data_IF_823623632350
#
_entry.id   IF_823623632350
#
_cell.length_a   1.000
_cell.length_b   1.000
_cell.length_c   1.000
_cell.angle_alpha   90.00
_cell.angle_beta   90.00
_cell.angle_gamma   90.00
#
_symmetry.space_group_name_H-M   'P 1'
#
loop_
_entity.id
_entity.type
_entity.pdbx_description
1 polymer ?
#
# COMPACT_ATOMS: atom_id res chain seq x y z
N UNK A 1 -12.12 27.21 -3.19
CA UNK A 1 -11.17 25.85 -3.68
C UNK A 1 -11.96 24.54 -4.53
N UNK A 2 -11.33 24.30 -5.79
CA UNK A 2 -11.59 23.18 -6.52
C UNK A 2 -11.61 21.51 -5.85
N UNK A 3 -12.54 21.18 -5.51
CA UNK A 3 -12.12 19.57 -5.05
C UNK A 3 -11.33 18.55 -6.40
N UNK A 4 -10.70 17.89 -6.10
CA UNK A 4 -10.05 16.98 -6.77
C UNK A 4 -9.04 16.14 -7.24
N UNK A 5 -8.36 15.35 -7.47
CA UNK A 5 -7.37 14.65 -7.73
C UNK A 5 -6.29 15.68 -7.89
N UNK A 6 -4.88 15.18 -7.47
CA UNK A 6 -3.99 16.67 -7.38
C UNK A 6 -2.76 15.56 -8.40
N UNK A 7 -2.46 16.43 -9.66
CA UNK A 7 -1.06 15.70 -9.95
C UNK A 7 0.26 16.44 -9.44
N UNK A 8 0.90 16.15 -8.90
CA UNK A 8 2.50 16.78 -8.77
C UNK A 8 3.50 16.12 -9.06
N UNK A 9 4.51 17.08 -9.22
CA UNK A 9 5.87 16.62 -9.97
C UNK A 9 6.47 16.65 -8.79
N UNK A 10 7.44 15.35 -8.58
CA UNK A 10 8.53 15.18 -7.52
C UNK A 10 9.70 14.97 -8.12
N UNK A 11 10.74 15.90 -7.96
CA UNK A 11 12.42 15.28 -8.45
C UNK A 11 12.73 14.45 -8.03
N UNK A 12 13.57 13.38 -8.78
CA UNK A 12 14.13 12.45 -7.81
C UNK A 12 15.87 12.26 -8.63
N UNK A 13 16.79 11.85 -7.75
CA UNK A 13 17.93 11.43 -8.06
C UNK A 13 18.20 10.20 -8.67
N UNK A 14 18.33 10.38 -10.40
CA UNK A 14 18.50 8.93 -10.82
C UNK A 14 19.57 7.79 -10.42
N UNK A 15 18.70 6.03 -10.35
CA UNK A 15 19.61 5.52 -9.56
C UNK A 15 20.89 5.10 -10.39
N UNK A 16 22.04 5.19 -9.81
CA UNK A 16 23.34 5.05 -10.90
C UNK A 16 23.19 3.14 -11.16
N UNK A 17 22.57 2.61 -11.32
CA UNK A 17 22.48 0.93 -12.05
C UNK A 17 22.42 1.04 -13.57
N UNK A 18 22.91 0.49 -14.19
CA UNK A 18 22.40 -0.25 -15.43
C UNK A 18 21.77 -1.38 -15.65
N UNK A 19 20.24 -1.20 -16.16
CA UNK A 19 20.07 -2.29 -16.52
C UNK A 19 20.71 -3.58 -17.28
N UNK A 20 21.13 -4.41 -17.24
CA UNK A 20 22.46 -5.30 -17.91
C UNK A 20 21.39 -6.04 -19.34
N UNK A 21 21.98 -6.04 -20.15
CA UNK A 21 21.94 -6.57 -21.47
C UNK A 21 21.24 -7.54 -21.50
N UNK A 22 19.75 -7.70 -22.15
CA UNK A 22 18.48 -8.67 -22.66
C UNK A 22 17.53 -9.09 -21.30
N UNK A 23 17.76 -8.15 -20.46
CA UNK A 23 17.26 -7.91 -18.86
C UNK A 23 16.23 -6.45 -19.11
N UNK A 24 14.91 -6.66 -18.97
CA UNK A 24 14.01 -5.85 -18.60
C UNK A 24 13.88 -5.04 -17.48
N UNK A 25 13.78 -3.94 -17.13
CA UNK A 25 14.05 -3.22 -16.06
C UNK A 25 13.09 -3.69 -14.72
N UNK A 26 12.24 -3.78 -14.43
CA UNK A 26 11.40 -4.55 -13.47
C UNK A 26 12.02 -6.07 -12.94
N UNK A 27 12.54 -7.04 -13.89
CA UNK A 27 13.30 -7.78 -13.78
C UNK A 27 14.71 -7.52 -12.78
N UNK A 28 15.50 -6.55 -13.29
CA UNK A 28 16.35 -5.79 -12.50
C UNK A 28 16.47 -5.51 -11.32
N UNK A 29 15.46 -4.67 -10.89
CA UNK A 29 15.41 -3.68 -9.64
C UNK A 29 14.34 -4.60 -8.91
N UNK A 30 13.92 -6.09 -9.40
CA UNK A 30 13.45 -7.28 -8.50
C UNK A 30 14.39 -7.72 -7.97
N UNK A 31 15.81 -7.62 -8.66
CA UNK A 31 17.07 -8.99 -8.42
C UNK A 31 17.70 -8.19 -6.66
N UNK A 32 18.59 -9.07 -6.44
CA UNK A 32 19.46 -8.96 -5.08
C UNK A 32 20.14 -8.10 -4.98
N UNK A 33 20.64 -7.68 -6.30
CA UNK A 33 21.50 -6.87 -7.39
C UNK A 33 20.64 -5.13 -6.53
N UNK A 34 19.69 -4.88 -6.80
CA UNK A 34 19.25 -3.66 -6.61
C UNK A 34 18.83 -3.83 -5.00
N UNK A 35 18.52 -5.07 -4.36
CA UNK A 35 18.24 -4.67 -3.01
C UNK A 35 19.61 -4.39 -2.26
N UNK A 36 21.22 -5.03 -2.67
CA UNK A 36 22.25 -4.41 -2.36
C UNK A 36 22.03 -2.86 -2.36
N UNK A 37 22.24 -2.52 -3.13
CA UNK A 37 22.24 -1.14 -4.37
C UNK A 37 21.13 0.11 -3.17
N UNK A 38 20.38 -0.96 -2.88
CA UNK A 38 18.97 0.43 -2.24
C UNK A 38 19.64 0.47 -0.49
N UNK A 39 20.33 -1.13 -0.23
CA UNK A 39 21.07 -0.51 1.50
C UNK A 39 22.26 -0.21 1.49
N UNK A 40 23.55 -0.22 -0.01
CA UNK A 40 24.39 0.72 0.44
C UNK A 40 23.96 2.43 -0.05
N UNK A 41 23.28 2.78 -0.88
CA UNK A 41 22.98 4.03 -0.95
C UNK A 41 21.94 4.68 -0.26
N UNK A 42 20.97 4.15 -0.04
CA UNK A 42 20.03 4.48 0.62
C UNK A 42 19.14 3.75 2.57
N UNK A 43 19.91 2.78 2.68
CA UNK A 43 19.77 2.25 3.79
C UNK A 43 19.86 3.24 4.99
N UNK A 44 19.14 3.46 5.81
CA UNK A 44 18.54 3.97 7.11
C UNK A 44 19.19 2.87 8.25
N UNK A 45 18.37 1.90 8.06
CA UNK A 45 18.67 0.86 9.06
C UNK A 45 18.13 -0.37 8.77
N UNK A 46 18.87 -1.85 9.65
CA UNK A 46 18.50 -2.82 9.54
C UNK A 46 18.16 -3.52 10.43
N UNK A 47 17.75 -4.82 10.89
CA UNK A 47 17.54 -5.50 11.93
C UNK A 47 17.65 -6.91 11.33
N UNK A 48 17.77 -7.88 12.89
CA UNK A 48 18.69 -9.41 12.45
C UNK A 48 17.11 -9.96 12.12
N UNK A 49 15.43 -9.69 11.77
CA UNK A 49 14.67 -9.92 10.97
C UNK A 49 14.42 -9.96 9.86
N UNK A 50 15.63 -9.41 9.05
CA UNK A 50 15.59 -8.77 7.88
C UNK A 50 14.77 -7.57 7.75
N UNK A 51 14.23 -7.06 8.05
CA UNK A 51 13.50 -5.53 8.33
C UNK A 51 14.85 -4.57 7.60
N UNK A 52 14.47 -3.90 6.95
CA UNK A 52 15.50 -2.60 6.12
C UNK A 52 14.78 -1.43 6.20
N UNK A 53 14.93 -0.41 7.29
CA UNK A 53 14.34 1.10 7.07
C UNK A 53 15.23 1.58 6.00
N UNK A 54 14.91 2.28 4.71
CA UNK A 54 15.43 3.00 3.15
C UNK A 54 14.37 4.27 3.16
N UNK A 55 15.67 5.15 2.21
CA UNK A 55 15.26 6.56 2.13
C UNK A 55 14.76 6.05 0.84
N UNK A 56 13.23 6.50 -0.02
CA UNK A 56 13.08 6.59 -0.84
C UNK A 56 13.51 7.16 -1.92
N UNK A 57 14.65 6.87 -2.89
CA UNK A 57 15.49 7.00 -4.22
C UNK A 57 14.78 8.21 -5.34
N UNK A 58 13.16 6.77 -5.65
CA UNK A 58 12.31 7.22 -6.63
C UNK A 58 11.42 7.79 -5.20
N UNK A 59 11.39 8.63 -4.83
CA UNK A 59 9.92 9.60 -3.92
C UNK A 59 9.28 9.75 -4.69
N UNK A 60 8.17 9.61 -3.58
CA UNK A 60 6.41 10.01 -4.07
C UNK A 60 6.44 11.62 -3.39
N UNK A 61 7.19 11.62 -2.32
CA UNK A 61 7.14 13.21 -1.82
C UNK A 61 8.37 13.44 -1.25
N UNK A 62 8.93 14.82 -1.10
CA UNK A 62 10.21 15.50 -1.12
C UNK A 62 10.08 15.68 0.80
N UNK A 63 8.67 15.85 1.16
CA UNK A 63 8.28 16.68 2.69
C UNK A 63 9.00 15.44 3.57
N UNK A 64 8.56 14.05 3.40
CA UNK A 64 8.52 12.75 4.35
C UNK A 64 8.35 11.70 3.35
N UNK A 65 9.77 10.90 3.29
CA UNK A 65 9.28 9.53 2.37
C UNK A 65 10.40 8.48 2.73
N UNK A 66 9.97 7.57 3.33
CA UNK A 66 10.57 6.37 3.85
C UNK A 66 9.98 4.87 3.80
N UNK A 67 10.42 3.73 3.62
CA UNK A 67 10.02 2.54 3.61
C UNK A 67 10.98 1.53 4.29
N UNK A 68 10.24 0.62 4.40
CA UNK A 68 10.64 -0.60 5.55
C UNK A 68 9.78 -1.48 4.30
N UNK A 69 11.31 -2.31 3.94
CA UNK A 69 11.32 -3.53 3.73
C UNK A 69 11.46 -4.96 4.54
N UNK A 70 10.78 -5.64 4.22
CA UNK A 70 11.63 -7.15 4.72
C UNK A 70 12.51 -8.20 3.47
N UNK A 71 13.24 -7.96 3.52
CA UNK A 71 14.68 -8.23 2.47
C UNK A 71 15.21 -10.05 2.73
N UNK A 72 14.29 -10.87 2.01
CA UNK A 72 14.43 -11.98 2.00
C UNK A 72 15.23 -12.34 0.74
N UNK A 73 16.37 -11.20 0.35
CA UNK A 73 16.35 -11.66 -1.13
C UNK A 73 17.50 -12.60 -1.36
N UNK A 74 18.21 -12.63 -0.44
CA UNK A 74 19.47 -13.60 0.36
C UNK A 74 19.13 -14.91 0.64
N UNK A 75 17.19 -14.81 1.52
CA UNK A 75 17.16 -16.12 1.70
C UNK A 75 16.08 -17.05 0.79
N UNK A 76 15.73 -15.88 0.22
CA UNK A 76 14.51 -16.77 -0.77
C UNK A 76 14.99 -15.96 -2.00
N UNK A 77 15.64 -17.14 -2.94
CA UNK A 77 16.36 -16.79 -4.58
C UNK A 77 14.95 -16.68 -5.46
N UNK A 78 14.04 -17.63 -5.35
CA UNK A 78 12.89 -17.33 -6.16
C UNK A 78 12.22 -16.38 -6.03
N UNK A 79 12.04 -15.52 -6.40
CA UNK A 79 11.43 -13.77 -6.21
C UNK A 79 9.88 -14.57 -6.34
N UNK A 80 9.31 -15.47 -6.97
CA UNK A 80 8.53 -15.66 -6.71
C UNK A 80 7.35 -16.12 -5.54
N UNK A 81 8.42 -16.73 -4.87
CA UNK A 81 8.46 -17.33 -3.56
C UNK A 81 8.68 -16.34 -2.32
N UNK A 82 8.76 -14.90 -2.26
CA UNK A 82 8.98 -14.23 -1.45
C UNK A 82 7.61 -13.98 -0.80
N UNK A 83 7.50 -13.47 0.37
CA UNK A 83 6.15 -12.73 1.04
C UNK A 83 5.83 -11.43 0.55
N UNK A 84 5.02 -11.50 0.14
CA UNK A 84 4.34 -9.93 -0.64
C UNK A 84 3.29 -9.74 0.34
N UNK A 85 3.00 -10.26 1.09
CA UNK A 85 2.07 -9.84 2.41
C UNK A 85 1.90 -10.27 3.76
N UNK A 86 2.22 -9.18 4.25
CA UNK A 86 1.77 -9.32 5.76
C UNK A 86 1.41 -10.53 6.64
N UNK A 87 0.11 -11.51 5.81
CA UNK A 87 -0.59 -12.56 6.17
C UNK A 87 1.02 -13.77 5.88
N UNK A 88 2.21 -13.80 5.27
CA UNK A 88 2.69 -14.55 5.22
C UNK A 88 4.30 -14.31 5.81
N UNK A 89 4.34 -13.29 6.24
CA UNK A 89 5.49 -12.98 7.36
C UNK A 89 5.57 -13.86 8.36
N UNK A 90 6.60 -14.37 9.10
CA UNK A 90 6.36 -14.83 10.32
C UNK A 90 6.49 -14.16 11.51
N UNK A 91 5.36 -14.52 12.21
CA UNK A 91 4.45 -13.78 13.48
C UNK A 91 6.44 -13.08 14.31
N UNK A 92 7.47 -13.87 14.36
CA UNK A 92 8.00 -12.86 15.19
C UNK A 92 8.77 -11.16 14.18
N UNK A 93 9.07 -11.79 13.16
CA UNK A 93 9.21 -10.76 12.00
C UNK A 93 8.07 -9.39 11.76
N UNK A 94 6.86 -9.90 12.58
CA UNK A 94 6.20 -9.33 12.03
C UNK A 94 5.77 -8.28 13.50
N UNK A 95 6.15 -9.11 14.37
CA UNK A 95 6.47 -8.19 15.88
C UNK A 95 7.56 -7.04 15.44
N UNK A 96 8.33 -7.21 15.49
CA UNK A 96 9.18 -5.94 14.87
C UNK A 96 8.58 -4.88 14.07
N UNK A 97 8.32 -5.48 12.95
CA UNK A 97 7.40 -4.53 11.57
C UNK A 97 6.53 -4.07 12.58
N UNK A 98 5.39 -4.13 13.09
CA UNK A 98 4.40 -3.56 13.88
C UNK A 98 5.11 -2.41 14.66
N UNK A 99 5.70 -2.54 15.60
CA UNK A 99 6.46 -2.12 16.32
C UNK A 99 7.17 -0.33 15.33
N UNK A 100 7.97 -0.93 14.64
CA UNK A 100 8.61 0.27 13.68
C UNK A 100 7.50 0.61 12.90
N UNK A 101 6.44 0.88 12.45
CA UNK A 101 5.36 0.85 11.81
C UNK A 101 4.95 1.73 13.13
N UNK A 102 4.57 1.82 14.46
CA UNK A 102 3.89 2.47 14.84
C UNK A 102 4.83 3.57 16.02
N UNK A 103 6.52 3.48 15.76
CA UNK A 103 7.30 4.73 15.92
C UNK A 103 7.26 5.63 14.81
N UNK A 104 7.34 4.94 13.79
CA UNK A 104 7.29 5.92 12.68
C UNK A 104 5.89 6.45 12.46
N UNK A 105 4.84 6.24 12.54
CA UNK A 105 3.51 6.68 12.65
C UNK A 105 3.52 7.78 13.99
N UNK A 106 3.93 7.51 14.57
CA UNK A 106 3.89 8.38 15.77
C UNK A 106 4.93 9.63 15.67
N UNK A 107 6.13 8.92 14.97
CA UNK A 107 7.24 10.08 14.43
C UNK A 107 6.53 11.33 13.63
N UNK A 108 5.49 10.91 12.49
CA UNK A 108 5.19 11.28 11.21
C UNK A 108 3.79 12.82 12.10
N UNK A 109 3.13 12.30 12.89
CA UNK A 109 2.54 12.95 13.71
C UNK A 109 2.82 14.08 14.90
N UNK A 110 3.69 13.86 15.40
CA UNK A 110 4.67 14.61 16.41
C UNK A 110 5.01 15.60 15.26
N UNK A 111 5.67 15.60 14.13
CA UNK A 111 6.13 16.68 13.17
C UNK A 111 5.28 16.90 12.27
N UNK A 112 5.13 16.43 12.28
CA UNK A 112 3.34 17.25 11.18
C UNK A 112 2.15 17.09 12.26
N UNK A 113 1.56 18.00 13.09
CA UNK A 113 0.94 17.67 13.54
C UNK A 113 -0.84 18.51 13.40
N UNK A 114 -0.50 19.18 12.09
CA UNK A 114 -2.15 20.01 11.68
C UNK A 114 -2.46 19.10 10.85
N UNK A 115 -3.42 18.70 10.62
CA UNK A 115 -4.39 17.92 9.23
C UNK A 115 -4.63 19.06 8.52
N UNK A 116 -4.44 19.98 8.32
CA UNK A 116 -4.86 21.08 7.14
C UNK A 116 -3.48 21.60 6.86
N UNK A 117 -2.17 21.11 7.08
CA UNK A 117 -1.03 21.31 6.65
C UNK A 117 -0.55 20.64 6.20
N UNK A 118 -0.62 19.30 6.28
CA UNK A 118 0.25 17.96 6.18
C UNK A 118 -0.83 16.87 6.25
N UNK A 119 -1.04 16.09 4.69
CA UNK A 119 -1.78 14.96 4.64
C UNK A 119 -0.70 13.51 4.76
N UNK A 120 -1.07 13.30 5.72
CA UNK A 120 -0.39 11.70 6.32
C UNK A 120 -0.33 10.86 5.92
N UNK A 121 0.01 9.73 5.32
CA UNK A 121 0.16 8.14 5.40
C UNK A 121 1.01 7.21 5.19
N UNK A 122 0.98 6.02 5.84
CA UNK A 122 1.63 4.51 6.02
C UNK A 122 0.77 3.47 5.47
N UNK A 123 1.07 2.15 4.61
CA UNK A 123 0.79 1.29 4.58
C UNK A 123 1.22 0.66 3.21
N UNK A 124 0.79 -0.58 3.26
CA UNK A 124 1.39 -2.01 2.39
C UNK A 124 1.22 -1.56 1.08
N UNK A 125 1.83 -2.01 -0.19
CA UNK A 125 1.60 -2.33 -1.55
C UNK A 125 2.21 -3.81 -1.55
N UNK A 126 1.05 -4.39 -2.16
CA UNK A 126 1.28 -6.10 -2.22
C UNK A 126 1.22 -6.45 -3.48
N UNK A 127 1.44 -7.18 -3.94
CA UNK A 127 1.57 -7.65 -5.58
C UNK A 127 1.32 -8.82 -5.75
N UNK A 128 0.20 -8.94 -6.68
CA UNK A 128 -0.14 -10.70 -6.96
C UNK A 128 1.07 -11.74 -7.43
N UNK A 129 1.26 -12.39 -6.64
CA UNK A 129 2.22 -13.86 -7.34
C UNK A 129 1.98 -13.87 -8.41
N UNK A 130 0.53 -13.87 -9.21
CA UNK A 130 0.66 -14.87 -10.48
C UNK A 130 0.74 -14.18 -11.69
N UNK A 131 0.73 -12.43 -11.67
CA UNK A 131 1.38 -11.75 -12.22
C UNK A 131 2.45 -11.55 -12.87
N UNK A 132 3.14 -11.85 -14.39
CA UNK A 132 3.78 -12.02 -14.95
C UNK A 132 4.85 -10.88 -14.62
N UNK A 133 5.89 -11.00 -14.19
CA UNK A 133 6.84 -9.50 -13.69
C UNK A 133 7.21 -8.50 -14.75
N UNK A 134 7.13 -8.71 -16.16
CA UNK A 134 6.90 -8.01 -17.34
C UNK A 134 5.76 -7.18 -17.61
N UNK A 135 5.04 -7.17 -16.61
CA UNK A 135 3.35 -6.53 -16.87
C UNK A 135 3.73 -5.19 -16.82
N UNK A 136 2.55 -4.42 -17.91
CA UNK A 136 2.69 -3.01 -17.38
C UNK A 136 1.96 -2.75 -16.11
N UNK A 137 2.30 -1.90 -15.26
CA UNK A 137 2.20 -1.41 -13.94
C UNK A 137 2.58 -2.25 -12.62
N UNK A 138 3.31 -2.86 -12.88
CA UNK A 138 4.13 -4.08 -11.65
C UNK A 138 5.31 -3.19 -11.24
N UNK A 139 5.30 -2.83 -10.00
CA UNK A 139 6.14 -2.28 -9.33
C UNK A 139 7.69 -2.72 -9.35
N UNK A 140 9.08 -2.51 -9.35
CA UNK A 140 9.91 -2.48 -9.40
C UNK A 140 10.99 -3.72 -8.22
N UNK A 141 9.67 -3.95 -7.38
CA UNK A 141 10.21 -4.60 -6.08
C UNK A 141 8.94 -5.45 -5.55
N UNK A 142 8.92 -6.71 -5.79
CA UNK A 142 8.09 -7.90 -5.22
C UNK A 142 8.38 -8.18 -4.97
N UNK A 143 8.49 -7.31 -3.04
CA UNK A 143 8.72 -8.03 -1.78
C UNK A 143 7.43 -7.02 -1.27
N UNK A 144 7.15 -7.58 0.16
CA UNK A 144 6.01 -6.83 0.96
C UNK A 144 6.98 -5.97 1.79
N UNK A 145 6.73 -4.28 1.48
CA UNK A 145 7.11 -3.26 1.52
C UNK A 145 5.93 -2.41 2.38
N UNK A 146 6.50 -1.77 3.05
CA UNK A 146 5.88 -0.21 4.31
C UNK A 146 5.72 1.31 3.63
N UNK A 147 5.13 1.88 3.24
CA UNK A 147 5.71 3.04 2.64
C UNK A 147 5.41 4.35 3.66
N UNK A 148 5.84 5.09 3.92
CA UNK A 148 5.64 6.14 5.40
C UNK A 148 5.69 7.53 4.22
N UNK A 149 4.87 8.27 4.22
CA UNK A 149 5.00 9.45 3.30
C UNK A 149 3.79 10.45 3.86
N UNK A 150 4.55 12.16 3.95
CA UNK A 150 3.77 13.37 4.23
C UNK A 150 3.94 14.12 3.28
N UNK A 151 2.74 14.51 3.04
CA UNK A 151 2.81 15.82 1.92
C UNK A 151 2.63 17.40 1.90
N UNK A 152 2.91 18.12 2.06
CA UNK A 152 2.97 19.52 1.68
C UNK A 152 1.16 20.05 1.07
N UNK A 153 0.23 20.03 1.99
CA UNK A 153 -1.19 20.77 1.66
C UNK A 153 -1.54 21.87 0.59
N UNK A 154 -0.51 22.42 0.73
CA UNK A 154 -0.28 23.62 -0.02
C UNK A 154 0.40 23.52 -1.18
N UNK A 155 1.26 22.74 -1.41
CA UNK A 155 1.75 22.29 -2.40
C UNK A 155 1.04 21.09 -3.01
N UNK A 156 -0.38 20.87 -2.77
CA UNK A 156 -1.11 19.66 -2.95
C UNK A 156 -2.34 20.85 -3.89
N UNK A 157 -2.71 21.47 -2.81
CA UNK A 157 -3.61 22.86 -3.47
C UNK A 157 -3.29 23.65 -4.77
N UNK A 158 -1.78 23.67 -4.64
CA UNK A 158 -1.61 24.68 -6.14
C UNK A 158 -1.17 23.52 -7.19
N UNK A 159 -0.83 22.29 -7.05
CA UNK A 159 -0.69 21.49 -7.89
C UNK A 159 -1.87 21.35 -8.89
N UNK A 160 -1.87 20.96 -9.97
CA UNK A 160 -3.01 20.88 -11.27
C UNK A 160 -3.53 19.59 -10.86
N UNK A 161 -5.00 19.68 -11.20
CA UNK A 161 -5.75 18.97 -11.42
C UNK A 161 -5.57 17.66 -12.17
N UNK A 162 -5.36 16.09 -11.52
CA UNK A 162 -4.89 15.04 -12.52
C UNK A 162 -6.22 14.78 -13.29
N UNK A 163 -6.06 14.50 -14.25
CA UNK A 163 -6.78 13.55 -15.09
C UNK A 163 -7.97 12.57 -14.42
N UNK A 164 -9.15 12.73 -14.25
CA UNK A 164 -9.87 12.03 -13.71
C UNK A 164 -10.45 10.50 -14.04
N UNK A 165 -10.10 10.33 -15.27
CA UNK A 165 -9.49 9.24 -16.28
C UNK A 165 -8.17 8.16 -15.63
N UNK A 166 -7.31 8.88 -15.27
CA UNK A 166 -6.06 8.60 -14.87
C UNK A 166 -6.20 6.72 -14.46
N UNK A 167 -5.59 6.15 -15.25
CA UNK A 167 -5.72 4.81 -14.50
C UNK A 167 -5.25 3.97 -13.83
N UNK A 168 -4.33 4.88 -12.67
CA UNK A 168 -3.61 5.01 -11.93
C UNK A 168 -4.53 5.54 -10.55
N UNK A 169 -5.34 6.40 -10.11
CA UNK A 169 -5.94 6.97 -9.57
C UNK A 169 -7.61 5.42 -9.05
N UNK A 170 -7.40 5.06 -7.86
CA UNK A 170 -7.57 3.75 -7.81
C UNK A 170 -9.25 2.96 -8.56
N UNK A 171 -9.15 2.08 -8.89
CA UNK A 171 -10.54 1.33 -9.36
C UNK A 171 -10.55 1.85 -11.37
N UNK A 172 -9.85 2.70 -11.14
CA UNK A 172 -10.09 2.32 -12.93
C UNK A 172 -11.43 2.66 -13.62
N UNK A 173 -12.08 3.77 -13.12
CA UNK A 173 -13.88 4.21 -13.38
C UNK A 173 -14.29 3.83 -11.85
N UNK A 174 -14.89 5.21 -11.61
CA UNK A 174 -16.24 4.69 -10.30
C UNK A 174 -17.29 4.52 -11.16
N UNK A 175 -16.83 3.26 -12.05
CA UNK A 175 -17.94 2.46 -13.23
C UNK A 175 -17.73 0.93 -12.98
N UNK A 176 -16.65 0.11 -12.00
CA UNK A 176 -15.80 -0.88 -11.61
C UNK A 176 -17.75 -1.81 -11.00
N UNK A 177 -17.49 -2.77 -11.87
CA UNK A 177 -18.76 -3.89 -11.45
C UNK A 177 -18.47 -4.61 -9.45
N UNK A 178 -17.58 -3.86 -9.24
CA UNK A 178 -17.64 -3.75 -7.59
C UNK A 178 -18.34 -2.77 -7.45
N UNK A 179 -18.18 -1.25 -7.48
CA UNK A 179 -18.79 -0.16 -6.70
C UNK A 179 -20.47 -0.35 -7.38
N UNK A 180 -20.73 -0.49 -8.13
CA UNK A 180 -21.71 -0.53 -9.07
C UNK A 180 -23.37 -1.64 -8.23
N UNK A 181 -22.03 -2.95 -7.89
CA UNK A 181 -23.17 -4.33 -7.33
C UNK A 181 -22.62 -4.88 -6.30
N UNK A 182 -20.87 -4.64 -5.70
CA UNK A 182 -20.88 -5.58 -4.92
C UNK A 182 -20.35 -4.21 -3.18
N UNK A 183 -20.55 -3.26 -3.57
CA UNK A 183 -20.04 -2.44 -2.41
C UNK A 183 -20.76 -2.36 -1.23
N UNK A 184 -22.51 -3.14 -1.06
CA UNK A 184 -22.99 -3.45 -0.07
C UNK A 184 -22.92 -5.14 0.44
N UNK A 185 -22.34 -5.52 -0.46
CA UNK A 185 -22.04 -7.07 -0.18
C UNK A 185 -20.53 -6.96 0.56
N UNK A 186 -20.02 -6.34 0.24
CA UNK A 186 -18.42 -6.13 1.22
C UNK A 186 -18.86 -5.42 2.10
N UNK A 187 -19.50 -4.72 2.27
CA UNK A 187 -19.06 -3.90 3.75
C UNK A 187 -20.29 -4.95 5.08
N UNK A 188 -20.96 -5.53 4.56
CA UNK A 188 -21.93 -6.84 5.00
C UNK A 188 -20.66 -7.60 5.59
N UNK A 189 -19.80 -8.29 4.92
CA UNK A 189 -18.94 -9.44 5.00
C UNK A 189 -17.68 -8.57 6.04
N UNK A 190 -17.70 -7.68 5.96
CA UNK A 190 -16.42 -6.78 6.67
C UNK A 190 -17.50 -6.65 8.35
N UNK A 191 -18.82 -6.25 8.26
CA UNK A 191 -19.39 -6.29 9.39
C UNK A 191 -19.26 -7.49 10.19
N UNK A 192 -19.16 -8.36 10.06
CA UNK A 192 -19.72 -9.94 10.28
C UNK A 192 -17.64 -10.00 11.20
N UNK A 193 -17.04 -9.48 11.13
CA UNK A 193 -15.47 -9.21 11.90
C UNK A 193 -15.72 -8.45 12.81
N UNK A 194 -15.03 -9.40 13.72
CA UNK A 194 -14.42 -8.71 15.22
C UNK A 194 -13.49 -7.89 15.61
N UNK A 195 -13.98 -6.82 15.13
CA UNK A 195 -13.16 -5.39 15.46
C UNK A 195 -13.41 -5.01 16.16
N UNK A 196 -13.10 -3.85 17.51
CA UNK A 196 -13.14 -3.08 18.54
C UNK A 196 -12.37 -1.94 18.54
N UNK A 197 -11.45 -2.12 17.83
CA UNK A 197 -10.57 -0.91 17.70
C UNK A 197 -10.62 -0.01 16.45
N UNK A 198 -10.87 -0.96 15.29
CA UNK A 198 -11.22 -0.35 14.27
C UNK A 198 -12.88 -0.48 13.81
N UNK A 199 -12.80 1.07 13.80
CA UNK A 199 -14.71 1.38 13.64
C UNK A 199 -14.75 1.82 12.22
N UNK A 200 -16.18 0.67 11.62
CA UNK A 200 -16.48 1.47 10.14
C UNK A 200 -17.04 3.15 10.11
N UNK A 201 -16.75 3.44 9.30
CA UNK A 201 -16.86 5.04 9.22
C UNK A 201 -17.67 5.30 7.80
N UNK A 202 -18.14 6.24 7.34
CA UNK A 202 -18.92 6.48 5.86
C UNK A 202 -17.99 7.23 4.85
N UNK A 203 -18.19 7.22 3.98
CA UNK A 203 -17.54 7.56 2.58
C UNK A 203 -16.98 9.14 2.74
N UNK A 204 -18.00 9.88 3.75
CA UNK A 204 -17.76 11.31 4.04
C UNK A 204 -16.77 11.64 5.08
N UNK A 205 -16.93 11.00 5.94
CA UNK A 205 -15.49 10.74 7.17
C UNK A 205 -14.38 10.40 6.75
N UNK A 206 -14.52 9.96 5.85
CA UNK A 206 -13.17 9.29 5.12
C UNK A 206 -12.40 9.78 4.30
N UNK A 207 -13.53 10.29 3.72
CA UNK A 207 -12.77 11.32 1.82
C UNK A 207 -12.27 12.45 2.66
N UNK A 208 -10.74 12.39 2.10
CA UNK A 208 -9.77 14.26 2.31
C UNK A 208 -10.82 15.35 1.32
N UNK A 209 -11.57 16.32 1.76
CA UNK A 209 -11.79 17.17 1.38
C UNK A 209 -11.31 17.95 0.15
N UNK A 210 -9.33 17.93 0.38
CA UNK A 210 -9.13 18.61 -1.27
C UNK A 210 -8.79 17.61 -2.25
N UNK A 211 -8.61 16.32 -1.86
CA UNK A 211 -8.79 15.81 -3.34
C UNK A 211 -10.10 14.62 -3.80
N UNK A 212 -11.03 14.41 -2.78
CA UNK A 212 -12.18 13.86 -3.21
C UNK A 212 -12.00 12.44 -2.92
N UNK A 213 -10.88 12.40 -2.44
CA UNK A 213 -10.31 10.44 -2.03
C UNK A 213 -10.45 10.14 -0.50
N UNK A 214 -10.43 8.43 -0.60
CA UNK A 214 -10.56 7.65 -0.62
C UNK A 214 -12.47 7.78 -0.96
N UNK A 215 -12.63 7.47 -2.21
CA UNK A 215 -14.38 6.97 -2.69
C UNK A 215 -14.46 5.99 -2.69
N UNK A 216 -15.78 5.68 -2.25
CA UNK A 216 -16.19 3.98 -2.06
C UNK A 216 -15.35 3.23 -1.52
N UNK A 217 -14.20 3.03 -1.07
CA UNK A 217 -13.82 2.02 -0.24
C UNK A 217 -13.95 1.89 0.69
N UNK A 218 -14.50 0.58 1.70
CA UNK A 218 -14.88 0.36 3.09
C UNK A 218 -13.32 1.44 3.59
N UNK A 219 -13.56 1.96 4.87
CA UNK A 219 -12.62 2.68 5.73
C UNK A 219 -13.57 3.10 7.06
N UNK A 220 -12.51 2.64 8.32
CA UNK A 220 -12.39 2.29 9.64
C UNK A 220 -11.26 3.55 10.15
N UNK A 221 -12.18 3.86 11.23
CA UNK A 221 -11.49 4.97 12.20
C UNK A 221 -10.74 4.34 12.99
N UNK A 222 -9.83 4.40 13.31
CA UNK A 222 -8.97 4.10 14.50
C UNK A 222 -9.13 4.88 15.73
N UNK A 223 -10.05 3.83 16.96
CA UNK A 223 -10.59 3.85 18.19
C UNK A 223 -9.42 4.55 18.99
N UNK A 224 -9.00 5.79 19.55
CA UNK A 224 -8.10 6.26 20.32
C UNK A 224 -6.95 6.71 19.81
N UNK A 225 -7.18 6.58 18.54
CA UNK A 225 -5.91 7.30 17.48
C UNK A 225 -4.56 7.12 17.51
N UNK A 226 -3.40 7.71 17.89
CA UNK A 226 -1.98 7.45 17.83
C UNK A 226 -1.88 6.16 19.02
N UNK A 227 -2.35 6.45 19.96
CA UNK A 227 -2.20 5.35 21.05
C UNK A 227 -3.03 4.12 20.75
N UNK A 228 -3.63 3.56 20.05
CA UNK A 228 -3.88 2.37 19.53
C UNK A 228 -3.11 1.69 18.85
N UNK A 229 -1.84 2.21 18.32
CA UNK A 229 -1.41 1.62 17.45
C UNK A 229 -0.36 1.19 18.46
N UNK A 230 0.10 1.33 19.49
CA UNK A 230 0.36 0.61 20.96
C UNK A 230 -0.42 -0.42 21.38
N UNK A 231 -1.36 -1.12 20.87
CA UNK A 231 -2.59 -2.05 21.25
C UNK A 231 -1.72 -3.15 20.29
N UNK A 232 -1.91 -4.14 20.86
CA UNK A 232 -1.17 -5.11 19.80
C UNK A 232 -2.63 -5.82 18.87
N UNK A 233 -3.56 -5.21 19.70
CA UNK A 233 -5.64 -5.83 19.29
C UNK A 233 -5.60 -5.13 17.66
N UNK A 234 -4.99 -3.74 17.81
CA UNK A 234 -4.63 -2.93 16.63
C UNK A 234 -3.98 -3.62 15.61
N UNK A 235 -3.16 -4.06 15.84
CA UNK A 235 -2.29 -4.85 14.41
C UNK A 235 -3.12 -6.46 14.06
N UNK A 236 -3.73 -6.76 15.15
CA UNK A 236 -4.56 -7.51 14.68
C UNK A 236 -5.64 -7.98 13.85
N UNK A 237 -6.45 -6.73 14.22
CA UNK A 237 -7.67 -6.46 13.36
C UNK A 237 -7.45 -6.00 12.15
N UNK A 238 -5.75 -5.15 12.43
CA UNK A 238 -5.60 -4.78 10.39
C UNK A 238 -5.44 -5.77 9.90
N UNK A 239 -4.39 -7.20 10.61
CA UNK A 239 -4.35 -8.24 9.68
C UNK A 239 -5.76 -8.74 9.57
N UNK A 240 -6.85 -8.71 10.06
CA UNK A 240 -7.89 -9.35 9.89
C UNK A 240 -8.84 -8.85 8.28
N UNK A 241 -8.65 -7.82 8.87
CA UNK A 241 -9.14 -6.78 7.45
C UNK A 241 -8.66 -7.60 6.30
N UNK A 242 -7.51 -7.72 6.34
CA UNK A 242 -6.53 -8.45 5.22
C UNK A 242 -6.54 -9.50 4.60
N UNK A 243 -6.54 -10.43 5.80
CA UNK A 243 -7.39 -11.78 5.71
C UNK A 243 -8.98 -11.46 4.90
N UNK A 244 -9.62 -10.75 5.55
CA UNK A 244 -10.99 -10.41 4.88
C UNK A 244 -11.25 -10.16 3.18
N UNK A 245 -10.27 -9.38 3.54
CA UNK A 245 -9.53 -8.89 1.37
C UNK A 245 -9.58 -10.22 1.21
N UNK A 246 -8.69 -11.00 1.17
CA UNK A 246 -8.32 -11.61 0.56
C UNK A 246 -9.92 -13.03 0.11
N UNK A 247 -10.05 -13.56 1.09
CA UNK A 247 -11.02 -14.13 1.00
C UNK A 247 -12.43 -13.96 0.39
N UNK A 248 -12.18 -12.39 0.57
CA UNK A 248 -13.53 -12.08 -0.39
C UNK A 248 -13.21 -12.17 -1.79
N UNK A 249 -11.68 -11.70 -2.41
CA UNK A 249 -11.35 -11.85 -3.54
C UNK A 249 -11.57 -13.14 -3.88
N UNK A 250 -10.79 -13.92 -3.12
CA UNK A 250 -10.37 -14.90 -3.66
C UNK A 250 -11.78 -16.30 -3.76
N UNK A 251 -12.67 -16.02 -3.07
CA UNK A 251 -14.15 -16.30 -3.64
C UNK A 251 -14.95 -16.05 -4.64
N UNK A 252 -14.76 -14.67 -4.64
CA UNK A 252 -15.47 -14.43 -6.00
C UNK A 252 -14.96 -14.64 -7.13
N UNK A 253 -13.04 -14.82 -7.43
CA UNK A 253 -12.53 -15.37 -8.90
C UNK A 253 -12.57 -16.61 -8.51
N UNK A 254 -12.65 -17.27 -7.26
CA UNK A 254 -13.49 -18.90 -8.08
C UNK A 254 -14.92 -18.68 -8.16
N UNK A 255 -15.70 -17.79 -8.14
CA UNK A 255 -16.63 -17.93 -9.05
C UNK A 255 -17.03 -17.69 -10.12
N UNK A 256 -15.65 -16.44 -10.24
CA UNK A 256 -15.87 -16.32 -11.91
C UNK A 256 -15.26 -17.22 -12.59
N UNK A 257 -14.03 -18.20 -12.02
CA UNK A 257 -13.19 -19.57 -12.46
C UNK A 257 -14.26 -20.42 -12.90
N UNK A 258 -15.15 -20.84 -12.06
CA UNK A 258 -15.62 -22.02 -12.23
C UNK A 258 -17.35 -21.81 -11.10
N UNK A 259 -18.30 -22.07 -12.32
CA UNK A 259 -19.92 -21.90 -11.67
C UNK A 259 -20.08 -23.01 -10.11
N UNK A 260 -20.51 -22.23 -9.37
CA UNK A 260 -20.41 -22.84 -7.88
C UNK A 260 -19.78 -23.53 -7.00
N UNK A 261 -18.47 -22.73 -6.92
CA UNK A 261 -17.33 -23.36 -6.37
C UNK A 261 -17.42 -23.18 -5.31
N UNK A 262 -16.98 -24.19 -4.32
CA UNK A 262 -16.77 -24.16 -2.71
C UNK A 262 -16.10 -23.01 -2.65
N UNK A 263 -16.71 -22.74 -0.93
CA UNK A 263 -15.45 -22.20 0.15
C UNK A 263 -14.09 -22.54 -0.37
N UNK A 264 -13.24 -21.45 -0.40
CA UNK A 264 -11.89 -21.79 -0.83
C UNK A 264 -11.14 -22.72 0.20
N UNK A 265 -10.36 -23.47 -0.19
CA UNK A 265 -9.33 -23.94 0.77
C UNK A 265 -8.44 -22.92 1.45
N UNK A 266 -7.97 -22.99 2.81
CA UNK A 266 -7.43 -22.22 3.78
C UNK A 266 -8.34 -20.91 4.06
N UNK A 267 -9.22 -21.05 3.64
CA UNK A 267 -10.05 -19.41 4.36
C UNK A 267 -9.85 -19.48 5.49
N UNK A 268 -10.04 -17.74 5.67
CA UNK A 268 -10.06 -17.41 7.45
C UNK A 268 -11.34 -17.33 8.07
N UNK A 269 -11.83 -16.79 6.73
CA UNK A 269 -12.97 -16.96 7.53
C UNK A 269 -14.52 -17.91 6.69
N UNK A 270 -13.87 -19.37 6.76
CA UNK A 270 -14.70 -20.13 5.74
C UNK A 270 -16.24 -19.71 6.41
N UNK A 271 -17.12 -19.93 7.15
CA UNK A 271 -18.37 -19.87 8.08
C UNK A 271 -18.67 -17.74 7.40
N UNK A 272 -18.59 -17.21 7.22
CA UNK A 272 -18.62 -15.78 6.68
C UNK A 272 -18.76 -16.21 5.39
N UNK A 273 -17.22 -16.67 4.24
CA UNK A 273 -18.14 -16.92 2.99
C UNK A 273 -18.62 -17.65 2.37
N UNK A 274 -19.31 -18.48 3.21
CA UNK A 274 -20.52 -19.59 2.58
C UNK A 274 -22.29 -18.70 3.37
N UNK A 275 -22.32 -18.02 4.33
CA UNK A 275 -23.06 -17.40 4.86
C UNK A 275 -23.33 -15.84 4.10
N UNK A 276 -22.50 -15.65 3.80
CA UNK A 276 -22.53 -13.80 3.15
C UNK A 276 -22.54 -13.74 1.55
N UNK A 277 -21.74 -14.79 1.17
CA UNK A 277 -20.67 -14.26 0.07
C UNK A 277 -21.21 -16.02 -0.91
N UNK A 278 -21.44 -16.73 -0.64
CA UNK A 278 -21.96 -18.19 -1.63
C UNK A 278 -23.30 -17.84 -1.46
N UNK A 279 -24.18 -17.60 -0.36
CA UNK A 279 -26.08 -17.40 -0.78
C UNK A 279 -26.32 -16.18 -1.23
N UNK A 280 -25.40 -15.27 -1.50
CA UNK A 280 -25.76 -13.82 -2.06
C UNK A 280 -26.09 -13.72 -3.83
N UNK A 281 -26.75 -13.03 -3.94
CA UNK A 281 -27.62 -13.23 -5.59
C UNK A 281 -26.47 -11.98 -6.24
N UNK A 282 -26.48 -11.09 -5.60
CA UNK A 282 -25.72 -10.28 -5.84
C UNK A 282 -24.25 -10.02 -6.17
N UNK A 283 -23.56 -11.18 -5.26
CA UNK A 283 -21.93 -11.31 -5.48
C UNK A 283 -22.12 -12.79 -6.80
N UNK A 284 -23.29 -13.57 -6.55
CA UNK A 284 -22.81 -14.74 -7.63
C UNK A 284 -23.17 -13.89 -9.12
N UNK A 285 -24.43 -13.28 -9.19
CA UNK A 285 -24.42 -12.38 -10.78
C UNK A 285 -23.47 -11.14 -10.93
N UNK A 286 -22.73 -11.35 -9.73
CA UNK A 286 -21.33 -10.15 -10.28
C UNK A 286 -20.17 -10.67 -10.52
N UNK A 287 -19.91 -11.81 -10.27
CA UNK A 287 -19.17 -13.05 -10.35
C UNK A 287 -19.26 -13.98 -12.40
N UNK A 288 -20.55 -13.93 -12.57
CA UNK A 288 -21.18 -14.37 -13.15
C UNK A 288 -20.76 -13.45 -14.69
N UNK A 289 -21.35 -11.91 -14.32
CA UNK A 289 -20.85 -11.05 -15.49
C UNK A 289 -19.59 -10.94 -15.87
N UNK A 290 -18.64 -10.58 -15.12
CA UNK A 290 -17.09 -10.85 -15.12
C UNK A 290 -16.72 -12.47 -15.87
N UNK A 291 -17.28 -13.36 -15.48
CA UNK A 291 -17.08 -14.57 -16.09
C UNK A 291 -17.08 -14.20 -17.88
N UNK A 292 -18.79 -14.38 -17.82
CA UNK A 292 -19.06 -13.88 -19.29
C UNK A 292 -18.17 -13.19 -20.37
N UNK A 293 -18.24 -12.12 -19.70
CA UNK A 293 -17.03 -10.69 -20.25
C UNK A 293 -15.11 -11.79 -20.53
N UNK A 294 -15.02 -12.39 -19.51
CA UNK A 294 -13.52 -13.01 -20.11
C UNK A 294 -13.86 -14.26 -21.35
N UNK A 295 -14.65 -15.03 -20.65
CA UNK A 295 -15.03 -15.63 -22.46
C UNK A 295 -15.51 -15.03 -23.63
N UNK A 296 -15.68 -14.19 -23.47
CA UNK A 296 -16.23 -13.41 -25.35
C UNK A 296 -14.85 -12.28 -25.24
N UNK A 297 -14.02 -11.73 -24.19
CA UNK A 297 -12.88 -10.61 -24.70
C UNK A 297 -12.00 -11.33 -24.26
N UNK A 298 -11.16 -11.65 -25.18
CA UNK A 298 -9.82 -12.21 -24.52
C UNK A 298 -8.63 -11.61 -24.36
N UNK A 299 -9.08 -10.22 -24.31
CA UNK A 299 -7.78 -9.07 -24.12
C UNK A 299 -8.27 -8.49 -22.48
N UNK A 300 -9.82 -8.41 -22.65
CA UNK A 300 -10.26 -8.55 -20.84
C UNK A 300 -9.96 -9.64 -20.08
N UNK A 301 -10.02 -11.20 -20.38
CA UNK A 301 -9.72 -12.17 -19.77
C UNK A 301 -8.17 -12.12 -19.56
N UNK A 302 -7.25 -11.26 -20.51
CA UNK A 302 -5.51 -11.22 -19.91
C UNK A 302 -5.37 -10.49 -18.83
N UNK A 303 -6.18 -9.58 -19.08
CA UNK A 303 -6.01 -8.16 -17.96
C UNK A 303 -6.64 -8.37 -16.41
N UNK A 304 -7.22 -9.69 -16.19
CA UNK A 304 -7.84 -10.13 -15.14
C UNK A 304 -6.65 -10.71 -14.33
N UNK A 305 -6.46 -9.70 -12.70
CA UNK A 305 -5.67 -10.48 -11.99
C UNK A 305 -6.47 -11.51 -11.17
N UNK A 306 -6.23 -12.67 -11.20
CA UNK A 306 -6.90 -13.95 -10.77
C UNK A 306 -6.53 -13.86 -9.42
N UNK A 307 -6.04 -13.43 -8.57
CA UNK A 307 -5.05 -13.18 -7.13
C UNK A 307 -5.39 -11.32 -6.63
N UNK A 308 -5.54 -11.47 -5.37
CA UNK A 308 -5.67 -10.56 -4.24
C UNK A 308 -4.34 -9.73 -4.80
N UNK A 309 -4.24 -9.01 -5.73
CA UNK A 309 -3.36 -7.53 -4.95
C UNK A 309 -4.05 -6.41 -4.18
N UNK A 310 -3.45 -5.88 -3.32
CA UNK A 310 -3.97 -4.81 -2.10
C UNK A 310 -2.93 -3.14 -2.31
N UNK A 311 -3.77 -2.61 -2.26
CA UNK A 311 -3.19 -1.24 -1.05
C UNK A 311 -3.96 -1.41 0.39
N UNK A 312 -3.03 -1.06 1.35
CA UNK A 312 -3.97 -1.25 2.80
C UNK A 312 -3.14 0.26 3.35
N UNK A 313 -3.99 1.11 4.16
CA UNK A 313 -3.47 2.36 4.10
C UNK A 313 -3.78 2.66 5.49
N UNK A 314 -2.63 3.38 6.54
CA UNK A 314 -3.55 4.15 7.27
C UNK A 314 -3.05 5.23 6.95
N UNK A 315 -4.24 6.26 7.04
CA UNK A 315 -3.90 7.84 6.64
C UNK A 315 -4.87 8.96 7.89
N UNK A 316 -4.49 9.97 7.91
CA UNK A 316 -4.69 11.18 8.60
C UNK A 316 -6.38 11.67 8.04
N UNK A 317 -6.65 11.86 8.20
CA UNK A 317 -8.21 12.86 7.45
C UNK A 317 -8.31 13.51 8.18
N UNK A 318 -9.25 15.08 7.35
CA UNK A 318 -9.16 16.33 7.67
C UNK A 318 -9.20 16.56 8.89
N UNK A 319 -9.68 15.70 9.81
CA UNK A 319 -10.71 16.06 11.31
C UNK A 319 -9.25 15.23 12.03
N UNK A 320 -7.79 15.27 11.57
CA UNK A 320 -6.99 14.25 12.43
C UNK A 320 -7.45 13.06 12.84
N UNK A 321 -8.59 12.75 12.42
CA UNK A 321 -8.19 11.11 12.52
C UNK A 321 -8.05 10.10 11.91
N UNK A 322 -6.96 9.41 12.50
CA UNK A 322 -6.52 7.91 11.98
C UNK A 322 -7.71 6.93 11.17
N UNK A 323 -7.58 6.78 9.92
CA UNK A 323 -8.18 6.12 9.34
C UNK A 323 -7.73 4.66 8.33
N UNK A 324 -8.20 3.75 8.32
CA UNK A 324 -7.59 2.59 7.64
C UNK A 324 -8.66 2.41 6.22
N UNK A 325 -7.92 2.23 5.70
CA UNK A 325 -8.98 1.13 4.40
C UNK A 325 -7.64 0.16 3.52
N UNK A 326 -8.84 -0.07 3.00
CA UNK A 326 -8.12 -1.35 2.00
C UNK A 326 -8.80 -1.11 0.27
N UNK A 327 -8.17 -1.33 -0.66
CA UNK A 327 -8.48 -1.33 -2.13
C UNK A 327 -7.55 -2.90 -3.02
N UNK A 328 -8.98 -3.40 -3.81
CA UNK A 328 -7.96 -3.91 -4.54
C UNK A 328 -6.81 -3.15 -5.55
N UNK A 329 -5.73 -3.63 -5.77
CA UNK A 329 -4.27 -2.88 -6.29
C UNK A 329 -5.23 -3.02 -7.96
N UNK A 330 -5.74 -2.25 -8.20
CA UNK A 330 -5.52 -1.60 -9.75
C UNK A 330 -4.38 -1.14 -10.36
N UNK A 331 -4.14 -0.98 -11.67
CA UNK A 331 -2.88 -0.48 -12.45
C UNK A 331 -2.28 0.08 -11.90
N UNK A 332 -2.60 0.68 -10.90
CA UNK A 332 -1.92 2.19 -10.18
C UNK A 332 -0.62 2.15 -9.76
N UNK A 333 0.44 2.88 -10.28
CA UNK A 333 1.94 2.79 -9.83
C UNK A 333 2.14 3.14 -8.07
N UNK A 334 1.09 4.08 -7.54
CA UNK A 334 1.68 4.50 -6.45
C UNK A 334 0.94 3.86 -5.63
N UNK A 335 1.01 4.42 -4.16
CA UNK A 335 -0.08 4.07 -2.83
C UNK A 335 -0.61 5.26 -2.55
N UNK A 336 -0.55 6.29 -2.97
CA UNK A 336 -0.67 7.80 -2.85
C UNK A 336 -1.94 7.87 -3.79
N UNK A 337 -1.78 7.12 -4.47
CA UNK A 337 -3.72 6.91 -5.54
C UNK A 337 -4.81 6.98 -4.80
N UNK A 338 -4.80 6.18 -4.25
CA UNK A 338 -5.60 5.63 -3.09
C UNK A 338 -6.77 7.26 -2.28
N UNK A 339 -5.23 8.00 -2.17
CA UNK A 339 -5.85 9.52 -1.51
C UNK A 339 -5.91 10.84 -2.30
N UNK A 340 -6.10 10.04 -3.74
CA UNK A 340 -6.18 11.24 -4.75
C UNK A 340 -4.63 12.19 -5.33
N UNK A 341 -3.59 11.19 -4.71
CA UNK A 341 -2.41 12.34 -5.37
C UNK A 341 -1.85 11.25 -6.19
N UNK A 342 -1.57 11.93 -7.88
CA UNK A 342 -0.70 11.14 -8.90
C UNK A 342 0.67 11.53 -8.73
N UNK A 343 1.76 11.47 -8.65
CA UNK A 343 2.90 11.76 -8.73
C UNK A 343 3.99 11.49 -9.79
N UNK A 344 4.13 12.61 -10.41
CA UNK A 344 4.74 12.22 -11.71
C UNK A 344 6.21 12.64 -11.58
N UNK A 345 7.30 11.70 -11.45
CA UNK A 345 8.55 11.13 -11.10
C UNK A 345 9.40 12.08 -12.33
N UNK A 346 10.53 12.76 -11.93
CA UNK A 346 11.02 13.46 -13.10
C UNK A 346 12.91 13.66 -12.62
N UNK A 347 13.48 12.25 -13.11
CA UNK A 347 14.75 12.99 -13.33
C UNK A 347 15.41 14.41 -13.11
N UNK A 348 15.75 14.83 -12.13
CA UNK A 348 16.04 16.09 -11.81
C UNK A 348 17.19 16.19 -10.34
N UNK A 349 18.42 15.79 -10.63
CA UNK A 349 19.36 15.63 -9.67
C UNK A 349 19.42 17.24 -8.52
N UNK A 350 19.39 17.99 -9.48
CA UNK A 350 19.67 19.25 -8.97
C UNK A 350 18.62 20.06 -8.13
N UNK A 351 17.46 19.36 -8.63
CA UNK A 351 16.04 20.00 -7.89
C UNK A 351 15.69 18.97 -6.55
N UNK A 352 16.09 17.84 -6.62
CA UNK A 352 16.38 17.21 -5.63
C UNK A 352 16.85 17.57 -4.25
N UNK A 353 18.02 17.88 -4.75
CA UNK A 353 19.58 18.48 -4.03
C UNK A 353 19.01 19.16 -2.77
N UNK A 354 18.14 20.06 -3.10
CA UNK A 354 17.28 21.46 -2.35
C UNK A 354 16.36 20.83 -1.33
N UNK A 355 16.28 19.82 -1.43
CA UNK A 355 14.96 19.09 -0.03
C UNK A 355 15.92 18.06 0.46
N UNK A 356 16.63 17.41 -0.24
CA UNK A 356 17.50 16.33 0.22
C UNK A 356 17.98 16.59 1.72
N UNK A 357 18.54 17.37 2.26
CA UNK A 357 19.13 17.90 3.63
C UNK A 357 18.07 17.24 4.60
N UNK A 358 16.95 18.31 4.15
CA UNK A 358 15.46 18.15 5.42
C UNK A 358 14.75 16.92 5.59
N UNK A 359 14.83 16.39 4.30
CA UNK A 359 14.31 14.97 4.52
C UNK A 359 15.07 14.24 5.12
N UNK A 360 16.81 14.09 4.60
CA UNK A 360 17.56 13.05 5.48
C UNK A 360 17.50 13.69 6.70
N UNK A 361 17.60 14.55 7.41
CA UNK A 361 17.67 15.52 8.74
C UNK A 361 15.99 14.65 9.53
N UNK A 362 15.37 14.19 8.93
CA UNK A 362 13.97 14.18 9.95
C UNK A 362 14.29 12.26 9.59
N UNK A 363 14.62 11.62 8.85
CA UNK A 363 14.78 10.43 8.87
C UNK A 363 16.11 9.49 9.28
N UNK A 364 17.03 10.47 9.62
CA UNK A 364 17.93 10.09 10.86
C UNK A 364 17.52 10.60 12.17
N UNK A 365 16.34 11.35 12.71
CA UNK A 365 15.54 11.37 13.81
C UNK A 365 14.89 10.14 14.10
N UNK A 366 14.39 9.85 13.17
CA UNK A 366 13.18 8.85 13.26
C UNK A 366 14.28 7.24 13.07
N UNK A 367 15.27 7.13 12.54
CA UNK A 367 16.38 6.10 12.76
C UNK A 367 16.88 6.48 14.31
N UNK A 368 17.32 7.43 14.33
CA UNK A 368 17.68 7.10 15.90
C UNK A 368 16.90 6.78 17.03
N UNK A 369 15.31 7.04 17.18
CA UNK A 369 14.51 6.51 17.57
C UNK A 369 14.04 4.80 17.41
N UNK A 370 14.52 4.76 16.47
CA UNK A 370 14.21 3.08 16.35
C UNK A 370 15.48 2.07 17.01
N UNK A 371 16.33 2.79 16.85
CA UNK A 371 17.61 2.51 17.61
C UNK A 371 17.38 2.18 18.88
N UNK A 372 17.12 3.27 19.43
CA UNK A 372 16.61 3.70 20.63
C UNK A 372 15.98 2.54 21.61
N UNK A 373 14.71 2.26 20.61
CA UNK A 373 13.66 1.27 20.84
C UNK A 373 14.17 -0.25 20.11
N UNK A 374 15.63 -0.29 20.03
CA UNK A 374 15.95 -2.29 20.16
C UNK A 374 15.27 -2.28 19.23
N UNK A 375 15.11 -1.98 17.44
CA UNK A 375 14.76 -2.54 16.59
C UNK A 375 15.56 -2.67 15.70
N UNK A 376 16.67 -2.21 15.44
CA UNK A 376 17.84 -2.62 14.83
C UNK A 376 19.27 -1.44 14.82
N UNK A 377 20.09 -1.54 13.93
CA UNK A 377 21.00 -1.15 13.74
C UNK A 377 21.36 -0.03 12.56
N UNK A 378 21.58 1.51 12.65
CA UNK A 378 21.80 1.97 11.88
C UNK A 378 22.62 1.74 10.47
N UNK A 379 22.44 2.00 9.31
CA UNK A 379 23.62 1.59 8.39
C UNK A 379 24.00 2.44 8.06
N UNK A 380 25.26 2.48 7.91
CA UNK A 380 26.36 3.89 7.19
C UNK A 380 26.72 3.92 5.65
N UNK A 381 26.48 4.45 5.09
CA UNK A 381 26.90 4.62 3.87
C UNK A 381 28.00 5.94 3.29
N UNK A 382 27.95 6.17 1.34
CA UNK A 382 29.38 7.39 1.73
C UNK A 382 28.55 8.36 2.50
N UNK A 383 27.24 8.85 2.34
CA UNK A 383 26.71 9.90 2.48
C UNK A 383 26.42 10.03 4.04
N UNK A 384 26.40 9.47 5.00
CA UNK A 384 25.78 8.97 6.24
C UNK A 384 26.32 8.31 7.15
N UNK A 385 26.90 8.50 8.56
CA UNK A 385 27.12 7.48 9.30
C UNK A 385 26.41 6.27 10.03
N UNK A 386 26.59 5.34 10.16
CA UNK A 386 25.70 4.51 10.81
C UNK A 386 25.37 4.55 12.10
#
# INVERSE_FOLDING_TARGET
MQTGPRQIITPFRPIPLDVPEGMAANEFFNSTENINDLIHNNGLLQNPEGLVLYRKALGHSNEFDTSIIYNTSKSVLNPLGRPVRRTQVPTHVKQDWNRMNQILIEYMLEKYPDPDEYLVLAGEASLDATWPLTSPGVPSIRMLHNHFIVFDKKQLESAELADADNPNLTDGGQHSLFQAYMRDVFRHFFAELDLEILMPVSSEESTIKLTGFPQGLPSWKIKGGVEALKNIRFWKEYDDILKGFIDFYRSFFSQVSSRNSPVPKESYFPDQIESVLLFNNDFLGSAKKVREHCIRDPKYANSIRWQPAFKQLIYRNDQGDLIVTISQNSIGNAITELLGVVVKRVPDAAAYEKYEPALLEKLMDVRSRLIAADLGEGIATEQWDG
#
